data_IF_666652538583
#
_entry.id   IF_666652538583
#
_cell.length_a   1.000
_cell.length_b   1.000
_cell.length_c   1.000
_cell.angle_alpha   90.00
_cell.angle_beta   90.00
_cell.angle_gamma   90.00
#
_symmetry.space_group_name_H-M   'P 1'
#
loop_
_entity.id
_entity.type
_entity.pdbx_description
1 polymer ?
#
# COMPACT_ATOMS: atom_id res chain seq x y z
N UNK A 1 -14.75 7.63 -22.06
CA UNK A 1 -13.49 7.70 -21.26
C UNK A 1 -13.37 8.59 -20.30
N UNK A 2 -13.05 7.91 -19.52
CA UNK A 2 -13.01 8.38 -18.05
C UNK A 2 -11.54 9.09 -17.90
N UNK A 3 -11.72 10.33 -17.72
CA UNK A 3 -10.26 11.39 -17.72
C UNK A 3 -10.38 11.25 -15.87
N UNK A 4 -9.12 11.00 -15.58
CA UNK A 4 -8.18 10.68 -14.71
C UNK A 4 -7.10 11.54 -14.27
N UNK A 5 -6.92 12.55 -12.86
CA UNK A 5 -6.16 13.33 -12.63
C UNK A 5 -5.27 12.65 -11.22
N UNK A 6 -4.07 12.39 -11.65
CA UNK A 6 -3.20 11.86 -10.91
C UNK A 6 -2.33 13.28 -10.06
N UNK A 7 -3.12 13.72 -8.97
CA UNK A 7 -1.95 13.94 -8.09
C UNK A 7 -0.91 13.48 -7.48
N UNK A 8 0.57 14.33 -7.50
CA UNK A 8 1.83 13.28 -7.16
C UNK A 8 2.33 12.04 -8.35
N UNK A 9 2.17 12.90 -9.46
CA UNK A 9 2.24 11.98 -10.51
C UNK A 9 3.93 11.51 -10.75
N UNK A 10 4.79 12.27 -10.40
CA UNK A 10 6.22 12.03 -9.89
C UNK A 10 6.76 10.65 -8.84
N UNK A 11 6.27 10.65 -8.10
CA UNK A 11 6.42 9.83 -7.24
C UNK A 11 6.10 8.49 -7.67
N UNK A 12 6.83 7.30 -6.58
CA UNK A 12 6.89 6.09 -7.05
C UNK A 12 5.40 5.27 -7.36
N UNK A 13 4.26 5.65 -6.57
CA UNK A 13 3.08 5.37 -6.67
C UNK A 13 2.49 6.00 -8.16
N UNK A 14 2.90 7.46 -7.99
CA UNK A 14 2.30 8.20 -9.28
C UNK A 14 2.76 7.74 -10.52
N UNK A 15 3.97 7.00 -10.32
CA UNK A 15 4.50 6.84 -12.29
C UNK A 15 4.51 5.29 -11.89
N UNK A 16 4.03 4.57 -11.24
CA UNK A 16 3.69 2.99 -11.35
C UNK A 16 2.16 2.99 -12.01
N UNK A 17 1.40 3.70 -11.49
CA UNK A 17 0.15 4.32 -11.51
C UNK A 17 0.36 4.64 -13.41
N UNK A 18 0.90 5.50 -13.44
CA UNK A 18 0.88 6.04 -15.08
C UNK A 18 1.36 5.28 -15.90
N UNK A 19 2.17 4.46 -15.70
CA UNK A 19 3.11 3.43 -17.02
C UNK A 19 1.74 2.37 -16.72
N UNK A 20 1.26 2.07 -15.79
CA UNK A 20 0.19 1.09 -16.22
C UNK A 20 -0.80 1.81 -17.16
N UNK A 21 -1.37 2.51 -16.89
CA UNK A 21 -2.63 3.35 -17.11
C UNK A 21 -2.61 4.05 -18.81
N UNK A 22 -1.41 4.53 -18.89
CA UNK A 22 -1.20 5.24 -20.23
C UNK A 22 -1.30 4.87 -21.75
N UNK A 23 -1.41 3.35 -21.35
CA UNK A 23 -1.35 2.55 -22.70
C UNK A 23 -3.45 1.95 -22.62
N UNK A 24 -4.04 2.29 -21.57
CA UNK A 24 -5.34 1.77 -21.84
C UNK A 24 -6.36 2.96 -22.14
N UNK A 25 -6.95 2.38 -22.88
CA UNK A 25 -7.58 3.52 -23.88
C UNK A 25 -9.11 3.59 -23.24
N UNK A 26 -9.13 3.45 -21.99
CA UNK A 26 -10.65 3.74 -21.04
C UNK A 26 -10.28 4.67 -20.71
N UNK A 27 -8.81 5.29 -20.24
CA UNK A 27 -9.09 6.18 -19.30
C UNK A 27 -7.85 7.84 -20.10
N UNK A 28 -8.42 8.99 -19.81
CA UNK A 28 -7.16 9.62 -19.94
C UNK A 28 -6.83 10.06 -18.83
N UNK A 29 -5.42 10.78 -19.13
CA UNK A 29 -4.64 10.94 -18.18
C UNK A 29 -4.12 12.44 -17.51
N UNK A 30 -4.02 13.00 -16.70
CA UNK A 30 -3.85 14.39 -16.42
C UNK A 30 -2.60 14.30 -15.39
N UNK A 31 -1.84 14.08 -15.67
CA UNK A 31 -0.17 14.28 -14.40
C UNK A 31 -0.04 15.50 -13.95
N UNK A 32 -0.25 15.55 -12.30
CA UNK A 32 -0.16 17.12 -11.35
C UNK A 32 1.45 16.36 -10.86
N UNK A 33 1.80 17.53 -10.68
CA UNK A 33 3.55 16.85 -9.94
C UNK A 33 4.46 18.87 -9.93
N UNK A 34 4.26 19.05 -8.49
CA UNK A 34 4.48 20.21 -8.08
C UNK A 34 6.25 20.24 -8.08
N UNK A 35 6.73 19.18 -7.74
CA UNK A 35 8.13 18.83 -7.72
C UNK A 35 8.96 19.35 -8.79
N UNK A 36 9.94 19.57 -8.88
CA UNK A 36 11.03 19.98 -10.52
C UNK A 36 11.41 18.45 -10.49
N UNK A 37 11.73 17.74 -9.41
CA UNK A 37 12.40 16.15 -9.74
C UNK A 37 11.67 15.21 -10.10
N UNK A 38 10.40 15.16 -9.60
CA UNK A 38 8.96 14.60 -10.04
C UNK A 38 8.62 14.66 -11.40
N UNK A 39 8.23 16.07 -11.86
CA UNK A 39 8.60 16.70 -13.46
C UNK A 39 9.22 16.21 -14.25
N UNK A 40 10.72 16.10 -13.82
CA UNK A 40 11.98 15.71 -15.03
C UNK A 40 11.66 14.01 -15.05
N UNK A 41 11.10 13.38 -14.05
CA UNK A 41 10.75 11.59 -14.11
C UNK A 41 10.03 11.43 -15.13
N UNK A 42 8.69 12.33 -15.18
CA UNK A 42 7.59 12.20 -16.32
C UNK A 42 7.75 12.53 -17.70
N UNK A 43 8.90 13.71 -17.95
CA UNK A 43 9.19 14.50 -18.95
C UNK A 43 9.82 13.35 -19.77
N UNK A 44 11.03 13.07 -18.75
CA UNK A 44 11.92 11.55 -19.01
C UNK A 44 11.19 10.48 -20.04
N UNK A 45 10.18 10.31 -19.42
CA UNK A 45 9.27 8.90 -19.87
C UNK A 45 8.30 9.79 -20.87
N UNK A 46 8.54 10.65 -21.51
CA UNK A 46 7.82 11.17 -22.85
C UNK A 46 6.28 11.72 -22.67
N UNK A 47 5.95 12.01 -21.54
CA UNK A 47 4.81 12.28 -20.70
C UNK A 47 4.69 13.63 -20.43
N UNK A 48 3.27 14.78 -20.41
CA UNK A 48 3.84 16.18 -19.91
C UNK A 48 2.80 15.82 -18.39
N UNK A 49 3.70 17.32 -17.63
CA UNK A 49 2.60 17.55 -16.73
C UNK A 49 2.05 19.06 -17.11
N UNK A 50 0.56 18.77 -16.05
CA UNK A 50 -0.06 19.79 -16.12
C UNK A 50 0.05 20.52 -15.09
N UNK A 51 -1.05 21.80 -15.09
CA UNK A 51 -0.80 22.33 -13.74
C UNK A 51 -1.83 22.03 -13.07
N UNK A 52 -2.46 22.36 -11.82
CA UNK A 52 -3.62 21.43 -10.88
C UNK A 52 -4.75 22.22 -11.33
N UNK A 53 -4.96 23.71 -11.93
CA UNK A 53 -6.23 23.71 -12.18
C UNK A 53 -7.05 23.18 -13.60
N UNK A 54 -5.80 22.88 -14.01
CA UNK A 54 -5.93 22.37 -15.43
C UNK A 54 -6.27 20.96 -15.36
N UNK A 55 -5.56 20.47 -14.00
CA UNK A 55 -5.52 18.66 -14.01
C UNK A 55 -7.18 18.54 -13.58
N UNK A 56 -8.01 19.44 -12.63
CA UNK A 56 -8.63 18.86 -11.69
C UNK A 56 -10.10 19.51 -13.04
N UNK A 57 -9.65 20.49 -13.67
CA UNK A 57 -11.11 20.95 -14.81
C UNK A 57 -11.33 19.95 -15.55
N UNK A 58 -12.77 19.64 -15.11
CA UNK A 58 -13.65 18.08 -15.88
C UNK A 58 -13.04 16.81 -15.59
N UNK A 59 -12.77 16.67 -13.99
CA UNK A 59 -11.71 14.91 -14.34
C UNK A 59 -13.16 14.55 -13.57
N UNK A 60 -13.02 13.16 -14.31
CA UNK A 60 -14.07 12.16 -13.39
C UNK A 60 -13.41 11.75 -12.13
N UNK A 61 -12.08 11.30 -11.70
CA UNK A 61 -11.51 10.40 -10.68
C UNK A 61 -10.00 11.44 -10.30
N UNK A 62 -9.88 11.60 -8.81
CA UNK A 62 -8.90 12.55 -9.05
C UNK A 62 -8.35 11.21 -7.84
N UNK A 63 -6.92 10.57 -8.13
CA UNK A 63 -6.47 9.96 -7.42
C UNK A 63 -4.81 10.67 -6.71
N UNK A 64 -5.18 10.49 -5.34
CA UNK A 64 -4.24 10.99 -4.32
C UNK A 64 -2.66 10.08 -4.45
N UNK A 65 -1.89 10.19 -4.92
CA UNK A 65 -0.89 9.20 -4.87
C UNK A 65 0.51 10.45 -4.56
N UNK A 66 0.27 10.98 -3.05
CA UNK A 66 1.16 11.94 -2.82
C UNK A 66 1.08 11.63 -0.95
N UNK A 67 2.72 11.58 -0.57
CA UNK A 67 3.24 10.88 0.40
C UNK A 67 1.68 10.75 1.87
N UNK A 68 1.59 10.44 3.20
CA UNK A 68 1.20 10.53 4.07
C UNK A 68 1.17 11.61 4.87
N UNK A 69 2.21 12.19 5.01
CA UNK A 69 2.19 13.10 5.41
C UNK A 69 2.02 15.26 5.46
N UNK A 70 1.64 14.50 3.88
CA UNK A 70 1.05 16.20 3.22
C UNK A 70 -0.36 15.86 2.36
N UNK A 71 -0.87 14.57 2.92
CA UNK A 71 -2.06 13.99 1.84
C UNK A 71 -3.26 14.83 2.67
N UNK A 72 -3.54 15.57 3.40
CA UNK A 72 -4.44 15.89 4.45
C UNK A 72 -4.13 17.26 4.02
N UNK A 73 -3.20 18.16 3.83
CA UNK A 73 -3.14 19.15 3.20
C UNK A 73 -3.67 19.48 2.07
N UNK A 74 -3.18 18.46 1.13
CA UNK A 74 -3.68 18.76 -0.34
C UNK A 74 -5.34 18.66 -0.61
N UNK A 75 -5.54 17.56 0.36
CA UNK A 75 -7.03 17.12 0.06
C UNK A 75 -7.74 18.94 0.67
N UNK A 76 -7.38 19.08 1.78
CA UNK A 76 -8.04 20.12 1.98
C UNK A 76 -8.21 21.46 1.52
N UNK A 77 -6.93 21.41 0.12
CA UNK A 77 -7.06 22.45 -1.03
C UNK A 77 -7.65 22.01 -1.98
N UNK A 78 -7.82 20.68 -2.73
CA UNK A 78 -8.14 20.50 -4.00
C UNK A 78 -9.75 20.15 -4.42
N UNK A 79 -10.54 19.20 -2.93
CA UNK A 79 -11.22 18.72 -2.69
C UNK A 79 -12.33 20.04 -2.48
N UNK A 80 -12.27 21.30 -2.10
CA UNK A 80 -12.99 22.18 -2.65
C UNK A 80 -13.17 22.97 -3.82
N UNK A 81 -12.52 22.41 -4.33
CA UNK A 81 -12.30 23.16 -5.78
C UNK A 81 -12.92 21.56 -6.91
N UNK A 82 -13.26 20.51 -6.58
CA UNK A 82 -13.76 19.47 -7.86
C UNK A 82 -15.20 20.04 -8.03
N UNK A 83 -15.83 19.54 -9.35
CA UNK A 83 -16.91 19.50 -9.54
C UNK A 83 -17.69 18.83 -9.05
N UNK A 84 -19.00 18.98 -8.76
CA UNK A 84 -19.75 17.63 -8.21
C UNK A 84 -19.84 16.79 -9.46
N UNK A 85 -20.04 15.33 -8.20
CA UNK A 85 -19.81 14.23 -8.89
C UNK A 85 -18.91 13.63 -9.43
N UNK A 86 -17.65 14.58 -8.71
CA UNK A 86 -16.17 13.84 -8.58
C UNK A 86 -15.92 13.09 -7.71
N UNK A 87 -15.17 11.45 -8.76
CA UNK A 87 -14.74 11.11 -7.51
C UNK A 87 -13.51 11.04 -7.05
N UNK A 88 -12.95 10.89 -5.53
CA UNK A 88 -11.54 10.57 -4.76
C UNK A 88 -11.52 9.54 -4.60
N UNK A 89 -9.77 9.39 -5.18
CA UNK A 89 -9.54 7.59 -4.58
C UNK A 89 -8.11 8.25 -4.13
N UNK A 90 -7.98 7.77 -2.87
CA UNK A 90 -6.76 7.64 -2.09
C UNK A 90 -6.35 6.36 -1.92
N UNK A 91 -5.09 5.62 -1.90
CA UNK A 91 -3.63 4.92 -2.27
C UNK A 91 -3.74 4.35 -0.67
N UNK A 92 -3.91 5.36 0.32
CA UNK A 92 -3.84 4.58 1.67
C UNK A 92 -5.03 5.28 2.46
N UNK A 93 -5.80 4.22 3.56
CA UNK A 93 -6.57 4.52 4.06
C UNK A 93 -6.65 5.74 5.53
N UNK A 94 -4.98 5.52 5.31
CA UNK A 94 -4.59 6.60 6.49
C UNK A 94 -5.27 7.98 7.26
N UNK A 95 -5.31 8.80 6.11
CA UNK A 95 -6.04 10.15 6.30
C UNK A 95 -7.82 9.89 6.44
N UNK A 96 -7.99 8.80 5.48
CA UNK A 96 -9.48 8.86 5.29
C UNK A 96 -9.78 8.51 7.03
N UNK A 97 -9.55 7.11 7.17
CA UNK A 97 -9.66 6.26 8.69
C UNK A 97 -9.56 7.36 9.60
N UNK A 98 -9.09 8.25 9.43
CA UNK A 98 -8.09 9.44 10.79
C UNK A 98 -9.44 10.66 10.83
N UNK A 99 -10.20 10.33 9.32
CA UNK A 99 -11.17 11.63 9.87
C UNK A 99 -10.25 13.13 9.10
N UNK A 100 -9.25 13.01 8.36
CA UNK A 100 -8.86 14.12 8.07
C UNK A 100 -8.96 14.85 6.51
N UNK A 101 -9.98 14.13 6.25
CA UNK A 101 -10.23 14.89 4.66
C UNK A 101 -11.58 15.13 4.16
N UNK A 102 -11.77 16.57 3.72
CA UNK A 102 -12.92 17.36 3.82
C UNK A 102 -13.82 16.47 3.24
N UNK A 103 -14.79 16.20 3.68
CA UNK A 103 -16.55 15.59 2.89
C UNK A 103 -17.49 16.36 2.59
N UNK A 104 -17.64 16.25 1.20
CA UNK A 104 -18.63 17.01 0.18
C UNK A 104 -19.74 16.00 0.17
N UNK A 105 -20.86 16.55 0.17
CA UNK A 105 -21.61 15.44 0.17
C UNK A 105 -22.75 15.12 -1.73
N UNK A 106 -21.60 15.48 -2.43
CA UNK A 106 -21.58 16.02 -4.08
C UNK A 106 -20.31 15.13 -4.41
N UNK A 107 -19.83 14.49 -3.85
CA UNK A 107 -18.47 14.32 -4.41
C UNK A 107 -17.99 12.71 -3.33
N UNK A 108 -18.06 11.49 -4.12
CA UNK A 108 -17.49 10.42 -3.84
C UNK A 108 -16.09 9.87 -3.20
N UNK A 109 -15.73 9.34 -2.41
CA UNK A 109 -14.53 8.88 -1.76
C UNK A 109 -14.48 7.11 -1.68
N UNK A 110 -13.28 6.80 -2.12
CA UNK A 110 -12.90 5.68 -1.95
C UNK A 110 -11.29 5.60 -1.64
N UNK A 111 -10.99 4.42 -1.01
CA UNK A 111 -9.93 3.84 -0.73
C UNK A 111 -9.54 2.60 -1.55
N UNK A 112 -7.48 2.64 -2.19
CA UNK A 112 -7.72 1.58 -2.52
C UNK A 112 -6.43 0.70 -2.14
N UNK A 113 -5.78 0.13 -1.80
CA UNK A 113 -4.35 -0.35 -1.74
C UNK A 113 -3.62 -1.40 -2.07
N UNK A 114 -3.14 -1.55 -3.10
CA UNK A 114 -2.29 -3.01 -3.28
C UNK A 114 -2.00 -4.27 -2.01
N UNK A 115 -1.91 -5.24 -2.40
CA UNK A 115 -1.39 -5.69 -1.53
C UNK A 115 0.44 -6.60 -1.56
N UNK A 116 0.49 -6.10 -2.50
CA UNK A 116 1.66 -6.21 -3.15
C UNK A 116 1.69 -8.05 -3.47
N UNK A 117 2.93 -8.25 -4.24
CA UNK A 117 3.22 -9.98 -4.37
C UNK A 117 3.14 -11.06 -3.59
N UNK A 118 2.24 -11.63 -3.25
CA UNK A 118 2.18 -12.51 -2.14
C UNK A 118 4.11 -13.36 -2.14
N UNK A 119 3.83 -13.71 -0.89
CA UNK A 119 5.44 -14.71 -0.77
C UNK A 119 5.28 -15.71 -1.88
N UNK A 120 4.23 -16.83 -1.47
CA UNK A 120 3.74 -17.82 -1.76
C UNK A 120 2.93 -18.46 -2.72
N UNK A 121 2.08 -17.19 -3.39
CA UNK A 121 0.90 -17.04 -4.47
C UNK A 121 1.36 -16.79 -5.27
N UNK A 122 2.66 -17.15 -6.21
CA UNK A 122 3.03 -16.92 -7.21
C UNK A 122 2.79 -17.50 -8.34
N UNK A 123 1.29 -18.57 -8.33
CA UNK A 123 0.82 -19.33 -9.32
C UNK A 123 1.05 -18.82 -10.73
N UNK A 124 1.75 -19.70 -11.52
CA UNK A 124 2.08 -19.32 -13.03
C UNK A 124 2.88 -18.27 -13.47
N UNK A 125 3.72 -17.96 -12.11
CA UNK A 125 5.08 -16.73 -12.24
C UNK A 125 6.06 -17.83 -12.75
N UNK A 126 5.66 -17.92 -13.78
CA UNK A 126 7.10 -19.25 -14.24
C UNK A 126 8.54 -17.88 -14.63
N UNK A 127 8.33 -16.36 -14.71
CA UNK A 127 9.00 -15.48 -15.12
C UNK A 127 10.54 -15.02 -13.94
N UNK A 128 11.46 -15.13 -14.10
CA UNK A 128 12.38 -15.07 -13.06
C UNK A 128 12.09 -13.68 -13.20
N UNK A 129 11.77 -12.31 -13.66
CA UNK A 129 11.71 -11.05 -13.27
C UNK A 129 10.48 -10.69 -12.69
N UNK A 130 9.13 -11.59 -12.58
CA UNK A 130 7.86 -11.34 -11.77
C UNK A 130 8.25 -11.36 -10.77
N UNK A 131 8.82 -12.43 -10.73
CA UNK A 131 9.70 -13.05 -9.10
C UNK A 131 10.41 -12.19 -7.96
N UNK A 132 11.06 -11.53 -8.75
CA UNK A 132 11.81 -10.07 -8.47
C UNK A 132 11.08 -9.08 -7.85
N UNK A 133 9.42 -8.83 -8.50
CA UNK A 133 8.53 -7.63 -8.42
C UNK A 133 7.97 -7.40 -7.40
N UNK A 134 9.10 -7.23 -5.96
CA UNK A 134 8.52 -7.17 -4.68
C UNK A 134 7.17 -6.06 -4.19
N UNK A 135 7.53 -5.15 -5.78
CA UNK A 135 6.79 -4.03 -5.25
C UNK A 135 5.22 -4.17 -6.31
N UNK A 136 5.33 -5.03 -7.18
CA UNK A 136 4.42 -5.14 -7.98
C UNK A 136 4.25 -3.60 -9.29
N UNK A 137 4.89 -3.98 -9.55
CA UNK A 137 5.38 -3.19 -10.72
C UNK A 137 5.03 -3.59 -12.43
N UNK A 138 4.29 -4.31 -12.13
CA UNK A 138 3.07 -4.68 -13.84
C UNK A 138 4.17 -6.23 -14.02
N UNK A 139 4.58 -6.76 -13.35
CA UNK A 139 4.99 -8.33 -13.44
C UNK A 139 4.86 -9.05 -12.80
N UNK A 140 4.85 -9.16 -11.44
CA UNK A 140 3.78 -10.05 -10.41
C UNK A 140 2.25 -9.99 -10.42
N UNK A 141 1.60 -11.06 -10.31
CA UNK A 141 0.55 -10.96 -10.18
C UNK A 141 0.04 -10.60 -8.66
N UNK A 142 -0.99 -9.98 -8.22
CA UNK A 142 -1.10 -9.55 -6.78
C UNK A 142 -3.05 -9.12 -6.63
N UNK A 143 -3.44 -8.64 -5.53
CA UNK A 143 -4.46 -8.46 -5.26
C UNK A 143 -4.91 -6.43 -4.75
N UNK A 144 -6.13 -6.65 -5.31
CA UNK A 144 -6.27 -5.21 -3.77
C UNK A 144 -6.97 -5.16 -2.54
N UNK A 145 -6.93 -4.52 -1.73
CA UNK A 145 -8.59 -3.48 -1.35
C UNK A 145 -8.80 -2.60 -1.85
N UNK A 146 -10.21 -2.58 -1.78
CA UNK A 146 -11.38 -1.50 -2.16
C UNK A 146 -12.21 -1.28 -0.98
N UNK A 147 -12.54 0.05 -0.60
CA UNK A 147 -13.33 0.80 0.21
C UNK A 147 -14.20 1.56 0.04
N UNK A 148 -15.52 1.42 -0.21
CA UNK A 148 -16.11 2.95 -0.37
C UNK A 148 -16.48 3.85 1.02
N UNK A 149 -15.57 4.69 1.28
CA UNK A 149 -15.45 5.45 2.07
C UNK A 149 -16.81 6.13 2.56
N UNK A 150 -17.78 7.10 1.60
CA UNK A 150 -18.65 7.70 1.34
C UNK A 150 -19.20 7.95 -0.25
N UNK A 151 -20.08 8.35 -0.30
CA UNK A 151 -20.65 9.56 -1.73
C UNK A 151 -21.51 8.38 -2.27
N UNK A 152 -21.60 8.39 -3.47
CA UNK A 152 -22.40 7.06 -4.53
C UNK A 152 -21.88 5.97 -4.71
N UNK A 153 -22.28 4.41 -4.02
CA UNK A 153 -22.20 3.70 -4.49
C UNK A 153 -22.46 3.40 -5.72
N UNK A 154 -23.23 3.94 -6.86
CA UNK A 154 -23.70 3.75 -8.54
C UNK A 154 -21.70 3.94 -9.23
N UNK A 155 -20.99 4.97 -8.31
CA UNK A 155 -19.80 5.14 -9.01
C UNK A 155 -18.47 3.81 -8.80
N UNK A 156 -18.88 3.29 -7.50
CA UNK A 156 -17.82 2.11 -7.04
C UNK A 156 -17.59 1.50 -8.02
N UNK A 157 -18.16 0.71 -8.69
CA UNK A 157 -18.05 0.20 -10.09
C UNK A 157 -16.60 0.54 -10.90
N UNK A 158 -16.92 1.60 -11.37
CA UNK A 158 -15.68 2.70 -12.10
C UNK A 158 -15.08 2.63 -11.68
N UNK A 159 -14.58 3.17 -10.14
CA UNK A 159 -13.43 3.48 -9.50
C UNK A 159 -12.88 2.20 -8.97
N UNK A 160 -13.77 1.04 -8.60
CA UNK A 160 -12.84 -0.18 -8.87
C UNK A 160 -12.12 -0.85 -9.48
N UNK A 161 -12.45 -0.44 -11.00
CA UNK A 161 -12.27 -0.93 -12.51
C UNK A 161 -11.17 -0.23 -12.58
N UNK A 162 -11.30 1.21 -12.18
CA UNK A 162 -9.71 2.06 -12.09
C UNK A 162 -8.72 1.47 -11.20
N UNK A 163 -9.01 1.43 -9.96
CA UNK A 163 -8.22 0.99 -9.06
C UNK A 163 -7.36 -0.57 -9.75
N UNK A 164 -8.44 -1.42 -10.03
CA UNK A 164 -7.63 -2.83 -10.69
C UNK A 164 -6.60 -2.47 -11.77
N UNK A 165 -6.89 -1.65 -12.49
CA UNK A 165 -6.24 -1.28 -14.23
C UNK A 165 -5.08 -0.38 -13.70
N UNK A 166 -4.99 0.34 -12.66
CA UNK A 166 -4.05 0.73 -12.57
C UNK A 166 -2.76 0.17 -11.29
N UNK A 167 -3.11 -1.12 -11.10
CA UNK A 167 -2.44 -1.95 -10.04
C UNK A 167 -2.48 -3.35 -11.01
N UNK A 168 -2.69 -3.59 -12.07
CA UNK A 168 -2.49 -4.71 -13.29
C UNK A 168 -0.81 -5.29 -12.83
N UNK A 169 -0.70 -6.77 -12.75
CA UNK A 169 -1.91 -7.81 -12.99
C UNK A 169 -2.21 -8.08 -11.42
N UNK A 170 -3.66 -7.59 -11.57
CA UNK A 170 -4.92 -8.03 -10.32
C UNK A 170 -5.23 -9.42 -10.13
N UNK A 171 -5.32 -10.26 -9.59
CA UNK A 171 -5.99 -11.21 -9.48
C UNK A 171 -7.52 -11.33 -8.59
N UNK A 172 -7.21 -10.53 -7.73
CA UNK A 172 -8.66 -10.09 -6.86
C UNK A 172 -8.79 -8.50 -6.56
N UNK A 173 -9.75 -8.02 -6.22
CA UNK A 173 -10.09 -6.97 -5.52
C UNK A 173 -11.49 -7.34 -4.35
N UNK A 174 -10.64 -6.85 -3.33
CA UNK A 174 -11.66 -7.05 -2.00
C UNK A 174 -12.15 -6.08 -1.24
N UNK A 175 -13.33 -5.85 -1.40
CA UNK A 175 -14.19 -5.03 -0.99
C UNK A 175 -14.44 -5.34 1.00
N UNK A 176 -13.20 -4.57 1.19
CA UNK A 176 -13.57 -3.99 2.48
C UNK A 176 -13.96 -2.37 3.54
N UNK A 177 -14.05 -2.59 4.43
CA UNK A 177 -14.13 -1.15 5.20
C UNK A 177 -13.35 -0.40 4.98
N UNK A 178 -13.18 1.02 5.35
CA UNK A 178 -11.89 1.72 5.59
C UNK A 178 -11.15 1.49 6.47
N UNK A 179 -11.85 1.52 7.97
CA UNK A 179 -11.65 0.44 9.28
C UNK A 179 -10.69 -0.94 8.84
N UNK A 180 -11.34 -1.43 8.39
CA UNK A 180 -10.84 -2.99 8.13
C UNK A 180 -9.46 -2.74 7.15
N UNK A 181 -9.33 -1.46 6.21
CA UNK A 181 -7.87 -1.56 5.68
C UNK A 181 -7.26 -0.69 6.88
N UNK A 182 -7.86 -0.23 7.55
CA UNK A 182 -7.17 0.30 8.18
C UNK A 182 -6.49 -0.48 9.74
N UNK A 183 -6.79 -1.42 9.91
CA UNK A 183 -6.50 -2.90 10.50
C UNK A 183 -5.30 -3.52 9.64
N UNK A 184 -5.66 -3.49 8.37
CA UNK A 184 -4.35 -3.97 6.97
C UNK A 184 -2.93 -3.67 7.30
N UNK A 185 -3.27 -2.33 7.39
CA UNK A 185 -1.74 -0.99 6.80
C UNK A 185 -1.06 -1.13 7.83
N UNK A 186 -1.57 -0.23 8.81
CA UNK A 186 -0.75 0.77 10.05
C UNK A 186 -0.86 -0.71 10.95
N UNK A 187 -1.67 -1.48 11.36
CA UNK A 187 -1.17 -2.22 12.40
C UNK A 187 -0.74 -3.49 11.88
N UNK A 188 -0.98 -4.31 11.27
CA UNK A 188 -1.08 -5.47 10.50
C UNK A 188 0.63 -5.86 10.05
N UNK A 189 0.40 -4.70 9.02
CA UNK A 189 1.64 -4.85 8.07
C UNK A 189 2.80 -3.77 8.78
N UNK A 190 2.58 -2.17 8.97
CA UNK A 190 3.48 -1.53 9.46
C UNK A 190 4.17 -1.83 10.63
N UNK A 191 3.46 -1.81 12.23
CA UNK A 191 3.61 -1.87 12.95
C UNK A 191 4.07 -3.52 13.15
N UNK A 192 3.04 -4.17 13.20
CA UNK A 192 3.69 -5.75 13.56
C UNK A 192 4.56 -6.87 12.19
N UNK A 193 4.62 -6.54 11.39
CA UNK A 193 4.90 -7.16 10.25
C UNK A 193 6.30 -6.85 10.34
N UNK A 194 6.78 -5.48 10.17
CA UNK A 194 7.63 -4.53 9.40
C UNK A 194 8.45 -4.67 10.90
N UNK A 195 7.88 -4.15 11.94
CA UNK A 195 8.61 -4.35 13.41
C UNK A 195 9.76 -5.89 13.53
N UNK A 196 8.59 -6.91 13.34
CA UNK A 196 9.02 -7.89 13.66
C UNK A 196 10.06 -8.43 12.90
N UNK A 197 10.16 -7.60 10.87
CA UNK A 197 11.12 -7.98 10.38
C UNK A 197 12.52 -6.99 10.71
N UNK A 198 12.41 -5.75 11.37
CA UNK A 198 13.52 -5.16 11.38
C UNK A 198 14.26 -6.07 13.08
N UNK A 199 13.37 -5.64 14.15
CA UNK A 199 14.35 -6.87 15.02
C UNK A 199 14.48 -8.27 14.59
N UNK A 200 14.13 -8.93 13.86
CA UNK A 200 14.84 -10.30 12.58
C UNK A 200 16.43 -9.84 12.25
N UNK A 201 16.28 -8.44 11.81
CA UNK A 201 17.47 -7.97 10.77
C UNK A 201 18.21 -7.57 12.00
N UNK A 202 18.24 -6.78 13.21
CA UNK A 202 18.86 -6.61 14.36
C UNK A 202 19.69 -8.16 15.00
N UNK A 203 18.60 -8.99 14.91
CA UNK A 203 18.72 -10.16 15.89
C UNK A 203 20.43 -10.31 14.90
N UNK A 204 20.43 -10.62 13.51
CA UNK A 204 21.35 -11.07 12.10
C UNK A 204 22.61 -10.08 12.80
N UNK A 205 22.70 -8.79 12.96
CA UNK A 205 23.26 -7.98 13.25
C UNK A 205 24.72 -8.73 14.66
N UNK A 206 23.31 -8.96 15.48
CA UNK A 206 23.87 -9.26 17.16
C UNK A 206 24.72 -10.31 16.88
N UNK A 207 24.70 -11.78 16.35
CA UNK A 207 24.58 -12.84 15.38
C UNK A 207 26.08 -12.90 15.20
N UNK A 208 26.23 -11.85 14.19
CA UNK A 208 27.38 -11.41 13.38
C UNK A 208 28.84 -10.63 14.65
N UNK A 209 28.10 -10.16 15.32
CA UNK A 209 28.75 -8.94 16.19
C UNK A 209 29.72 -10.64 17.46
N UNK A 210 28.91 -11.76 17.34
CA UNK A 210 29.24 -12.78 18.64
C UNK A 210 30.27 -13.44 17.55
N UNK A 211 30.52 -12.88 16.78
CA UNK A 211 32.14 -13.51 15.63
C UNK A 211 31.41 -14.89 14.48
N UNK A 212 30.06 -14.95 14.49
CA UNK A 212 29.65 -15.65 13.16
C UNK A 212 30.19 -14.73 12.07
N UNK A 213 30.13 -15.60 10.97
CA UNK A 213 30.57 -15.04 9.39
C UNK A 213 29.18 -14.50 9.32
N UNK A 214 29.27 -13.05 8.34
CA UNK A 214 27.99 -12.49 8.01
C UNK A 214 27.13 -13.40 6.97
N UNK A 215 28.42 -13.88 6.49
CA UNK A 215 27.33 -14.89 4.79
C UNK A 215 26.92 -15.46 5.12
N UNK A 216 27.62 -16.68 6.28
CA UNK A 216 27.07 -17.88 7.02
C UNK A 216 25.39 -17.61 7.77
N UNK A 217 25.37 -15.98 8.33
CA UNK A 217 24.72 -15.76 9.47
C UNK A 217 23.27 -15.48 8.12
N UNK A 218 23.71 -14.87 7.68
CA UNK A 218 22.53 -14.36 6.29
C UNK A 218 22.24 -15.70 5.73
N UNK A 219 22.76 -16.50 4.89
CA UNK A 219 21.83 -17.91 4.20
C UNK A 219 21.38 -18.36 5.28
N UNK A 220 22.20 -18.66 6.35
CA UNK A 220 21.15 -19.28 7.67
C UNK A 220 19.87 -18.64 7.92
N UNK A 221 19.83 -17.82 8.15
CA UNK A 221 18.70 -16.89 8.50
C UNK A 221 17.82 -16.75 7.39
N UNK A 222 18.22 -16.25 6.33
CA UNK A 222 17.09 -16.30 4.73
C UNK A 222 16.36 -17.25 4.63
N UNK A 223 17.37 -18.82 4.76
CA UNK A 223 16.87 -19.90 4.53
C UNK A 223 15.73 -20.65 5.46
N UNK A 224 15.99 -20.14 6.99
CA UNK A 224 15.05 -20.10 7.79
C UNK A 224 13.69 -19.57 8.05
N UNK A 225 13.56 -18.23 7.69
CA UNK A 225 12.67 -17.25 7.51
C UNK A 225 11.89 -17.60 6.74
N UNK A 226 12.30 -18.38 5.22
CA UNK A 226 11.59 -19.00 3.93
C UNK A 226 11.04 -20.20 4.49
N UNK A 227 11.47 -21.06 5.16
CA UNK A 227 10.91 -22.43 6.12
C UNK A 227 9.93 -22.09 7.04
N UNK A 228 10.73 -21.09 7.93
CA UNK A 228 9.40 -20.81 9.12
C UNK A 228 8.16 -20.22 8.71
N UNK A 229 8.26 -19.49 7.86
CA UNK A 229 6.88 -18.30 7.73
C UNK A 229 6.35 -19.93 7.15
N UNK A 230 6.37 -20.43 5.63
CA UNK A 230 5.60 -21.50 5.21
C UNK A 230 5.00 -22.76 5.96
N UNK A 231 6.32 -23.01 7.44
CA UNK A 231 5.62 -24.20 8.22
C UNK A 231 4.05 -23.47 9.15
N UNK A 232 4.56 -21.75 9.81
CA UNK A 232 3.41 -20.98 10.11
C UNK A 232 2.63 -20.65 9.51
N UNK A 233 2.54 -20.70 7.98
CA UNK A 233 1.32 -20.49 7.08
C UNK A 233 0.49 -21.33 6.38
N UNK A 234 1.20 -22.58 6.93
CA UNK A 234 0.53 -24.12 6.60
C UNK A 234 0.65 -24.32 5.19
N UNK A 235 1.89 -23.99 4.32
CA UNK A 235 1.80 -23.73 3.03
C UNK A 235 2.16 -25.44 2.32
N UNK A 236 2.43 -26.56 3.64
CA UNK A 236 2.58 -27.91 3.29
C UNK A 236 2.47 -28.78 4.70
N UNK A 237 2.09 -29.45 4.61
CA UNK A 237 2.22 -30.49 5.93
C UNK A 237 3.41 -31.28 6.87
N UNK A 238 3.65 -30.03 7.30
CA UNK A 238 5.35 -30.34 8.03
C UNK A 238 4.40 -29.41 9.29
N UNK A 239 5.71 -29.75 10.93
CA UNK A 239 5.28 -29.08 11.81
C UNK A 239 6.55 -28.14 12.02
N UNK A 240 6.64 -27.60 13.06
CA UNK A 240 8.14 -27.55 13.63
C UNK A 240 8.45 -28.42 14.23
N UNK A 241 9.84 -28.83 14.74
CA UNK A 241 10.43 -30.09 15.61
C UNK A 241 10.15 -29.30 17.51
N UNK A 242 10.06 -30.43 18.33
CA UNK A 242 9.42 -30.33 19.21
C UNK A 242 10.29 -29.44 20.07
N UNK A 243 11.81 -29.15 19.91
CA UNK A 243 12.64 -28.16 20.21
C UNK A 243 12.43 -26.80 19.92
N UNK A 244 12.12 -26.18 18.71
CA UNK A 244 11.20 -25.21 17.19
C UNK A 244 10.31 -24.70 18.51
N UNK A 245 8.93 -25.60 18.83
CA UNK A 245 8.19 -25.49 19.43
C UNK A 245 8.19 -24.50 20.39
N UNK A 246 8.73 -25.63 21.76
CA UNK A 246 9.36 -24.91 22.41
C UNK A 246 10.35 -23.53 22.62
N UNK A 247 11.01 -23.32 21.54
CA UNK A 247 11.69 -21.99 21.56
C UNK A 247 10.33 -20.93 21.66
N UNK A 248 9.44 -21.66 20.42
CA UNK A 248 8.81 -20.30 20.00
C UNK A 248 7.99 -19.99 21.39
N UNK A 249 7.45 -21.01 22.21
CA UNK A 249 6.04 -21.11 23.05
C UNK A 249 6.93 -19.47 24.05
N UNK A 250 8.44 -19.66 24.36
CA UNK A 250 9.67 -18.51 25.24
C UNK A 250 9.54 -17.69 24.90
N UNK A 251 9.77 -17.48 23.05
CA UNK A 251 10.03 -16.39 22.37
C UNK A 251 9.13 -15.45 22.94
N UNK A 252 7.89 -15.82 22.87
CA UNK A 252 6.79 -14.42 23.28
C UNK A 252 6.63 -13.77 24.57
N UNK A 253 7.29 -14.80 26.04
CA UNK A 253 7.73 -14.28 26.83
C UNK A 253 8.62 -13.35 27.04
N UNK A 254 9.83 -13.85 26.32
CA UNK A 254 11.11 -12.90 26.29
C UNK A 254 11.36 -11.86 24.98
N UNK A 255 10.30 -12.12 24.12
CA UNK A 255 10.87 -11.18 22.82
C UNK A 255 9.12 -9.85 22.73
N UNK A 256 8.26 -10.36 23.22
CA UNK A 256 6.84 -9.50 22.91
C UNK A 256 6.69 -9.21 24.48
N UNK A 257 5.95 -8.38 24.00
CA UNK A 257 5.47 -7.44 25.70
C UNK A 257 3.67 -8.48 25.79
N UNK A 258 2.97 -8.94 27.04
CA UNK A 258 1.82 -9.38 27.30
C UNK A 258 0.42 -8.77 26.36
N UNK A 259 0.58 -7.57 26.84
CA UNK A 259 -0.25 -6.99 25.76
C UNK A 259 -0.16 -6.32 24.50
N UNK A 260 1.01 -6.93 23.67
CA UNK A 260 1.58 -6.86 22.40
C UNK A 260 -0.13 -6.70 21.27
N UNK A 261 -0.68 -7.11 21.36
CA UNK A 261 -2.24 -7.44 20.68
C UNK A 261 -2.95 -6.20 20.57
N UNK A 262 -2.81 -4.64 21.56
CA UNK A 262 -3.56 -3.65 21.57
C UNK A 262 -3.40 -2.71 20.30
N UNK A 263 -2.04 -2.81 19.90
CA UNK A 263 -1.72 -2.32 18.27
C UNK A 263 -3.45 -2.39 17.55
N UNK A 264 -4.27 -3.44 17.53
CA UNK A 264 -4.92 -3.75 16.78
C UNK A 264 -6.56 -3.24 17.86
N UNK A 265 -6.45 -2.61 18.67
CA UNK A 265 -7.88 -1.87 19.07
C UNK A 265 -7.51 -0.41 18.20
N UNK A 266 -9.20 -0.01 18.66
CA UNK A 266 -9.60 0.77 17.82
C UNK A 266 -8.76 2.21 18.09
N UNK A 267 -8.58 2.43 19.48
CA UNK A 267 -7.98 3.62 19.88
C UNK A 267 -6.63 3.61 19.39
N UNK A 268 -5.88 2.68 19.73
CA UNK A 268 -4.22 2.46 19.33
C UNK A 268 -4.57 2.68 17.49
N UNK A 269 -5.24 1.64 16.53
CA UNK A 269 -4.94 2.13 15.30
C UNK A 269 -5.70 3.59 14.74
N UNK A 270 -6.61 4.10 15.13
CA UNK A 270 -6.54 5.77 15.51
C UNK A 270 -5.61 6.77 15.59
N UNK A 271 -4.70 6.44 16.80
CA UNK A 271 -3.63 6.76 17.37
C UNK A 271 -2.27 6.89 16.35
N UNK A 272 -2.30 5.99 15.90
CA UNK A 272 -1.03 5.65 14.47
C UNK A 272 -1.28 6.28 13.94
N UNK A 273 -2.62 6.16 12.95
CA UNK A 273 -2.97 6.74 11.82
C UNK A 273 -3.16 7.96 11.90
N UNK A 274 -3.13 9.11 12.97
CA UNK A 274 -2.87 10.36 13.25
C UNK A 274 -1.56 10.65 12.81
N UNK A 275 -0.44 9.67 13.52
CA UNK A 275 0.61 10.04 14.07
C UNK A 275 1.37 9.99 12.35
N UNK A 276 0.91 9.05 11.75
CA UNK A 276 1.35 8.58 10.01
C UNK A 276 0.85 10.22 9.63
N UNK A 277 -0.19 10.70 9.48
CA UNK A 277 -1.21 11.77 8.48
C UNK A 277 -0.50 13.15 9.28
N UNK A 278 0.79 13.17 10.01
CA UNK A 278 1.28 14.53 10.52
C UNK A 278 1.05 14.93 12.15
N UNK A 279 0.41 14.17 12.96
CA UNK A 279 0.07 14.72 14.21
C UNK A 279 -1.32 15.48 14.25
N UNK A 280 -1.35 16.26 14.98
CA UNK A 280 -2.82 17.01 15.51
C UNK A 280 -2.99 17.75 14.37
#
# INVERSE_FOLDING_TARGET
MTEVTILGAGGNMGRRITRTLRENPQYTLRLVEPGERGRSLIEESGLQVVDQAEGLAGTDVVVFAVPDKIVRGIAAEVIPLLESSTSVLFLDPAAVAADRVPRRDDISCFVTHPTHPPLYSLLGEEDPAARRDYWGGGLATQAIVFAVAWGDEGQAALVENLAIAMFEPVSQSYRITVDQMALLEPALTETLTNGCIAVIREGMDRVVAAGVPEEATRQFLMGHLQIGIALIFEQFDWRLSEGAQLALARSREQIFRDDWHRIFEPEAVLDSLKQITGGD
#
